data_IF_497036352799
#
_entry.id   IF_497036352799
#
_cell.length_a   1.000
_cell.length_b   1.000
_cell.length_c   1.000
_cell.angle_alpha   90.00
_cell.angle_beta   90.00
_cell.angle_gamma   90.00
#
_symmetry.space_group_name_H-M   'P 1'
#
loop_
_entity.id
_entity.type
_entity.pdbx_description
1 polymer ?
#
# COMPACT_ATOMS: atom_id res chain seq x y z
N UNK A 1 0.24 18.93 -10.72
CA UNK A 1 -0.37 18.01 -9.61
C UNK A 1 0.43 18.49 -7.91
N UNK A 2 0.05 18.83 -7.18
CA UNK A 2 1.03 19.40 -6.27
C UNK A 2 1.36 17.85 -5.14
N UNK A 3 2.44 17.45 -4.96
CA UNK A 3 3.17 16.57 -4.48
C UNK A 3 4.09 16.95 -2.90
N UNK A 4 3.63 16.08 -2.04
CA UNK A 4 4.45 15.63 -0.69
C UNK A 4 5.04 15.13 -0.45
N UNK A 5 6.31 15.19 0.36
CA UNK A 5 6.87 14.56 1.14
C UNK A 5 7.17 15.34 2.63
N UNK A 6 7.49 14.14 3.63
CA UNK A 6 8.00 14.91 4.17
C UNK A 6 9.32 14.21 5.06
N UNK A 7 10.12 15.25 6.16
CA UNK A 7 11.34 14.80 6.35
C UNK A 7 11.52 14.75 8.34
N UNK A 8 11.39 14.13 8.89
CA UNK A 8 11.91 13.63 9.96
C UNK A 8 12.95 14.23 10.40
N UNK A 9 13.14 15.20 11.33
CA UNK A 9 14.38 16.05 12.28
C UNK A 9 14.86 15.48 13.82
N UNK A 10 15.75 15.22 14.28
CA UNK A 10 15.56 14.95 15.70
C UNK A 10 15.24 16.47 16.37
N UNK A 11 14.06 16.22 17.08
CA UNK A 11 14.09 17.54 17.92
C UNK A 11 13.26 17.62 19.00
N UNK A 12 13.52 18.12 20.29
CA UNK A 12 12.81 17.54 21.70
C UNK A 12 12.02 19.18 21.84
N UNK A 13 10.87 18.63 21.29
CA UNK A 13 9.61 20.03 21.80
C UNK A 13 9.25 19.81 23.47
N UNK A 14 8.69 20.99 23.97
CA UNK A 14 7.88 21.01 25.67
C UNK A 14 6.62 19.86 25.25
N UNK A 15 7.56 18.98 26.09
CA UNK A 15 5.82 18.07 26.69
C UNK A 15 4.87 18.38 26.86
N UNK A 16 4.61 19.58 27.70
CA UNK A 16 3.51 20.14 28.14
C UNK A 16 2.68 20.67 26.86
N UNK A 17 3.11 21.12 25.72
CA UNK A 17 2.61 21.53 25.11
C UNK A 17 1.90 20.02 23.74
N UNK A 18 2.63 19.15 23.97
CA UNK A 18 1.99 17.42 23.56
C UNK A 18 1.06 17.41 24.26
N UNK A 19 1.19 17.19 25.81
CA UNK A 19 0.26 17.20 26.64
C UNK A 19 -1.07 17.54 26.19
N UNK A 20 -0.83 18.84 26.37
CA UNK A 20 -2.16 19.65 26.52
C UNK A 20 -2.64 19.64 24.84
N UNK A 21 -1.83 19.73 23.76
CA UNK A 21 -2.22 19.41 22.22
C UNK A 21 -3.23 18.15 22.43
N UNK A 22 -3.14 17.10 22.96
CA UNK A 22 -3.86 15.71 22.93
C UNK A 22 -5.27 15.98 23.58
N UNK A 23 -5.00 16.84 24.97
CA UNK A 23 -6.18 17.34 25.62
C UNK A 23 -7.01 18.01 25.25
N UNK A 24 -6.58 19.04 24.09
CA UNK A 24 -7.43 20.25 23.11
C UNK A 24 -7.63 19.12 22.01
N UNK A 25 -7.27 18.03 21.47
CA UNK A 25 -7.35 17.13 20.53
C UNK A 25 -9.13 16.43 21.19
N UNK A 26 -8.79 15.88 22.01
CA UNK A 26 -10.09 14.74 22.94
C UNK A 26 -11.29 15.57 23.54
N UNK A 27 -10.87 16.88 23.83
CA UNK A 27 -11.73 18.23 24.15
C UNK A 27 -13.01 18.57 23.08
N UNK A 28 -11.96 18.73 21.96
CA UNK A 28 -13.02 18.62 20.33
C UNK A 28 -13.29 17.60 19.80
N UNK A 29 -13.09 16.07 20.09
CA UNK A 29 -13.87 15.25 19.63
C UNK A 29 -15.10 14.62 20.79
N UNK A 30 -14.70 14.99 22.19
CA UNK A 30 -16.08 14.98 22.94
C UNK A 30 -17.20 16.14 22.42
N UNK A 31 -16.77 17.52 22.29
CA UNK A 31 -17.99 18.60 22.08
C UNK A 31 -19.06 17.80 20.17
N UNK A 32 -17.81 17.22 19.50
CA UNK A 32 -18.02 17.12 18.18
C UNK A 32 -19.18 15.91 18.81
N UNK A 33 -19.15 14.84 19.80
CA UNK A 33 -19.79 13.98 19.80
C UNK A 33 -21.28 14.28 20.02
N UNK A 34 -20.99 14.84 21.63
CA UNK A 34 -21.83 15.75 21.78
C UNK A 34 -23.00 16.66 21.30
N UNK A 35 -22.43 17.62 20.44
CA UNK A 35 -22.93 18.55 19.77
C UNK A 35 -23.36 17.75 18.16
N UNK A 36 -22.94 16.88 18.04
CA UNK A 36 -22.91 16.34 16.58
C UNK A 36 -22.48 16.89 15.55
N UNK A 37 -21.85 17.82 15.85
CA UNK A 37 -20.70 18.40 15.06
C UNK A 37 -20.20 17.93 13.85
N UNK A 38 -20.58 17.70 12.43
CA UNK A 38 -19.99 17.61 11.34
C UNK A 38 -19.10 18.23 10.22
N UNK A 39 -18.72 19.59 10.87
CA UNK A 39 -17.67 20.30 10.11
C UNK A 39 -16.84 21.06 10.73
N UNK A 40 -15.74 21.25 9.90
CA UNK A 40 -14.52 21.65 10.77
C UNK A 40 -15.51 23.61 11.48
N UNK A 41 -15.82 24.36 10.63
CA UNK A 41 -16.48 25.29 11.04
C UNK A 41 -17.07 25.52 12.22
N UNK A 42 -18.40 24.50 12.26
CA UNK A 42 -19.08 24.42 13.20
C UNK A 42 -18.16 23.76 14.76
N UNK A 43 -17.72 22.79 14.46
CA UNK A 43 -16.57 22.67 15.94
C UNK A 43 -15.42 23.65 16.41
N UNK A 44 -15.33 24.77 15.52
CA UNK A 44 -14.72 25.89 16.02
C UNK A 44 -15.61 26.53 16.98
N UNK A 45 -16.46 26.99 16.43
CA UNK A 45 -17.25 28.03 16.61
C UNK A 45 -17.36 27.10 18.41
N UNK A 46 -17.84 26.22 18.41
CA UNK A 46 -18.17 25.88 19.63
C UNK A 46 -17.17 25.46 21.08
N UNK A 47 -15.76 25.02 20.19
CA UNK A 47 -14.44 24.87 21.14
C UNK A 47 -13.23 25.84 21.28
N UNK A 48 -13.82 26.93 19.86
CA UNK A 48 -12.19 27.67 20.38
C UNK A 48 -12.24 28.26 21.30
N UNK A 49 -12.83 29.52 21.57
CA UNK A 49 -12.97 30.34 22.43
C UNK A 49 -12.29 29.84 24.16
N UNK A 50 -13.22 28.80 24.36
CA UNK A 50 -12.61 27.62 26.02
C UNK A 50 -11.09 27.25 25.03
N UNK A 51 -10.60 26.77 24.24
CA UNK A 51 -9.93 26.46 23.93
C UNK A 51 -8.46 27.43 24.32
N UNK A 52 -8.65 28.76 23.56
CA UNK A 52 -8.01 29.85 23.88
C UNK A 52 -7.72 30.40 25.05
N UNK A 53 -8.82 30.24 25.64
CA UNK A 53 -8.95 30.60 27.04
C UNK A 53 -7.96 29.61 28.14
N UNK A 54 -8.32 28.69 27.84
CA UNK A 54 -8.09 27.61 29.33
C UNK A 54 -6.25 27.29 28.95
N UNK A 55 -5.99 27.69 27.47
CA UNK A 55 -3.96 26.68 27.35
C UNK A 55 -3.80 28.07 27.44
N UNK A 56 -2.38 28.00 27.60
CA UNK A 56 -1.40 29.59 27.54
C UNK A 56 -0.71 29.33 25.76
N UNK A 57 -0.68 28.34 24.73
CA UNK A 57 -0.35 28.37 23.88
C UNK A 57 -0.86 29.32 22.89
N UNK A 58 -0.12 29.49 21.59
CA UNK A 58 -0.57 30.08 20.44
C UNK A 58 -1.44 29.34 20.18
N UNK A 59 -3.15 30.41 19.72
CA UNK A 59 -4.34 29.97 18.70
C UNK A 59 -4.45 29.04 17.90
N UNK A 60 -2.72 29.11 16.92
CA UNK A 60 -2.49 28.02 16.05
C UNK A 60 -2.62 26.24 16.12
N UNK A 61 -2.52 26.04 17.27
CA UNK A 61 -2.62 25.41 18.71
C UNK A 61 -4.20 24.69 18.72
N UNK A 62 -5.20 25.33 19.16
CA UNK A 62 -6.26 25.56 19.07
C UNK A 62 -6.93 24.96 17.27
N UNK A 63 -6.66 25.35 16.70
CA UNK A 63 -7.33 25.18 15.39
C UNK A 63 -6.90 23.80 14.45
N UNK A 64 -5.14 23.87 15.00
CA UNK A 64 -5.00 22.58 14.38
C UNK A 64 -5.17 21.54 15.45
N UNK A 65 -5.62 21.81 16.29
CA UNK A 65 -6.40 20.43 17.48
C UNK A 65 -7.48 20.11 16.89
N UNK A 66 -8.59 21.23 16.31
CA UNK A 66 -9.64 21.27 16.02
C UNK A 66 -10.21 20.12 14.53
N UNK A 67 -8.92 20.38 13.99
CA UNK A 67 -8.49 19.85 12.35
C UNK A 67 -8.31 18.44 12.58
N UNK A 68 -7.68 17.90 13.51
CA UNK A 68 -7.21 17.03 13.69
C UNK A 68 -8.49 16.20 14.00
N UNK A 69 -8.77 16.73 15.23
CA UNK A 69 -10.30 16.45 15.87
C UNK A 69 -11.19 15.69 14.56
N UNK A 70 -11.64 16.99 13.39
CA UNK A 70 -12.79 16.70 12.66
C UNK A 70 -12.38 15.69 11.64
N UNK A 71 -11.03 15.83 11.45
CA UNK A 71 -10.42 14.18 10.97
C UNK A 71 -10.92 13.22 11.62
N UNK A 72 -10.96 12.85 12.55
CA UNK A 72 -11.02 11.37 13.52
C UNK A 72 -12.37 11.31 13.96
N UNK A 73 -13.50 12.21 14.29
CA UNK A 73 -14.71 11.85 14.16
C UNK A 73 -14.90 11.70 12.69
N UNK A 74 -14.88 12.47 11.37
CA UNK A 74 -14.40 11.94 10.02
C UNK A 74 -14.61 10.06 9.73
N UNK A 75 -13.46 9.65 10.33
CA UNK A 75 -13.22 8.88 9.98
C UNK A 75 -13.99 7.45 11.29
N UNK A 76 -14.56 8.11 11.60
CA UNK A 76 -15.55 7.13 13.06
C UNK A 76 -16.67 6.83 12.18
N UNK A 77 -17.16 8.10 12.28
CA UNK A 77 -18.57 8.46 11.33
C UNK A 77 -18.34 7.40 10.35
N UNK A 78 -17.83 7.63 9.18
CA UNK A 78 -17.43 6.49 7.96
C UNK A 78 -17.35 4.88 8.64
N UNK A 79 -16.85 4.84 9.78
CA UNK A 79 -16.68 3.38 9.71
C UNK A 79 -18.15 2.89 10.68
N UNK A 80 -18.44 3.45 11.78
CA UNK A 80 -20.18 3.60 11.65
C UNK A 80 -21.22 3.27 10.34
N UNK A 81 -20.70 4.32 9.28
CA UNK A 81 -21.77 4.09 8.06
C UNK A 81 -21.40 2.48 7.32
N UNK A 82 -20.56 2.00 7.82
CA UNK A 82 -20.16 0.57 7.32
C UNK A 82 -20.82 -0.44 7.74
N UNK A 83 -21.61 0.15 9.34
CA UNK A 83 -22.25 -1.06 9.43
C UNK A 83 -21.19 -1.67 10.61
N UNK A 84 -20.01 -1.31 10.91
CA UNK A 84 -18.95 -1.36 12.13
C UNK A 84 -19.36 -0.55 13.49
N UNK A 85 -18.76 -1.27 14.24
CA UNK A 85 -18.88 -1.31 15.63
C UNK A 85 -17.67 -0.39 16.06
N UNK A 86 -17.07 0.83 15.84
CA UNK A 86 -15.65 1.28 16.39
C UNK A 86 -15.99 1.93 17.67
N UNK A 87 -15.23 1.25 18.66
CA UNK A 87 -14.95 2.10 20.19
C UNK A 87 -15.05 3.83 20.06
N UNK A 88 -15.63 4.79 20.81
CA UNK A 88 -14.88 6.17 21.07
C UNK A 88 -13.84 6.70 20.55
N UNK A 89 -13.40 7.37 19.69
CA UNK A 89 -12.27 7.75 19.44
C UNK A 89 -11.50 8.61 20.31
N UNK A 90 -10.65 8.57 20.43
CA UNK A 90 -9.80 9.01 21.65
C UNK A 90 -8.45 9.32 21.33
N UNK A 91 -7.74 10.75 20.97
CA UNK A 91 -6.39 10.92 20.74
C UNK A 91 -5.32 10.00 22.36
N UNK A 92 -4.36 9.55 21.88
CA UNK A 92 -3.57 8.88 22.95
C UNK A 92 -2.13 9.24 22.61
N UNK A 93 -1.74 9.76 21.04
CA UNK A 93 -0.69 9.88 20.94
C UNK A 93 0.07 11.57 21.55
N UNK A 94 0.89 11.45 21.87
CA UNK A 94 1.70 12.89 21.56
C UNK A 94 2.12 13.76 20.92
N UNK A 95 1.55 14.39 20.47
CA UNK A 95 1.43 15.03 19.17
C UNK A 95 1.34 16.18 19.15
N UNK A 96 1.65 17.13 18.61
CA UNK A 96 1.19 18.46 18.31
C UNK A 96 1.39 19.03 16.81
N UNK A 97 0.24 19.30 16.13
CA UNK A 97 0.80 19.80 14.87
C UNK A 97 0.10 21.01 14.29
N UNK A 98 0.91 21.61 13.66
CA UNK A 98 0.81 23.25 13.26
C UNK A 98 1.11 23.49 11.95
N UNK A 99 0.18 24.36 11.33
CA UNK A 99 -0.10 24.41 9.58
C UNK A 99 0.98 25.64 8.98
N UNK A 100 0.76 25.41 7.82
CA UNK A 100 1.89 26.61 7.01
C UNK A 100 2.05 28.10 7.71
N UNK A 101 0.10 28.28 7.14
CA UNK A 101 0.42 29.79 7.95
C UNK A 101 0.78 30.20 9.10
N UNK A 102 1.51 29.32 9.99
CA UNK A 102 2.05 29.64 11.49
C UNK A 102 3.49 29.63 11.22
N UNK A 103 3.96 28.91 9.91
CA UNK A 103 5.60 28.44 10.29
C UNK A 103 6.22 29.63 9.13
N UNK A 104 7.28 30.01 9.69
CA UNK A 104 8.42 30.56 8.64
C UNK A 104 9.82 29.82 8.62
N UNK A 105 10.28 30.18 7.68
CA UNK A 105 11.77 29.81 7.38
C UNK A 105 12.93 30.76 7.33
N UNK A 106 13.51 31.00 8.28
CA UNK A 106 14.46 32.04 8.64
C UNK A 106 15.61 31.38 8.53
N UNK A 107 17.17 31.59 8.10
CA UNK A 107 18.68 31.27 8.46
C UNK A 107 18.50 29.96 8.98
N UNK A 108 18.48 29.29 7.85
CA UNK A 108 18.43 27.12 8.26
C UNK A 108 17.51 26.97 9.10
N UNK A 109 16.42 27.95 9.99
CA UNK A 109 16.03 26.96 10.79
C UNK A 109 14.66 27.50 10.49
N UNK A 110 13.32 26.49 11.13
CA UNK A 110 11.39 26.78 10.92
C UNK A 110 11.50 27.56 12.34
N UNK A 111 10.92 28.86 12.52
CA UNK A 111 10.45 29.50 13.22
C UNK A 111 9.02 28.66 13.42
N UNK A 112 9.07 28.53 14.45
CA UNK A 112 7.16 27.74 14.85
C UNK A 112 7.15 28.61 15.98
N UNK A 113 6.03 29.20 16.32
CA UNK A 113 5.06 30.19 17.57
C UNK A 113 4.98 29.13 18.73
N UNK A 114 5.32 29.33 19.96
CA UNK A 114 5.06 28.74 20.80
C UNK A 114 3.78 28.90 21.54
N UNK A 115 4.25 30.76 21.87
CA UNK A 115 3.16 31.42 22.64
C UNK A 115 3.07 32.73 22.33
N UNK A 116 2.12 33.87 22.06
CA UNK A 116 1.91 35.26 22.35
C UNK A 116 3.28 35.61 21.94
N UNK A 117 4.16 35.99 21.17
CA UNK A 117 5.56 36.36 21.06
C UNK A 117 6.83 35.50 21.69
N UNK A 118 6.28 34.45 21.51
CA UNK A 118 7.58 33.17 21.85
C UNK A 118 7.16 32.40 20.94
N UNK A 119 8.41 32.01 20.63
CA UNK A 119 8.89 31.18 19.20
C UNK A 119 9.81 29.79 19.64
N UNK A 120 9.77 28.64 19.34
CA UNK A 120 10.52 27.52 18.98
C UNK A 120 11.39 27.51 17.72
N UNK A 121 12.66 27.64 17.30
CA UNK A 121 13.59 26.91 16.34
C UNK A 121 13.71 25.57 16.26
N UNK A 122 13.47 25.13 15.19
CA UNK A 122 13.81 23.79 14.29
C UNK A 122 14.88 23.64 13.26
N UNK A 123 16.30 23.84 13.97
CA UNK A 123 17.22 23.17 12.96
C UNK A 123 17.00 22.52 11.72
N UNK A 124 17.14 23.26 10.20
CA UNK A 124 17.21 22.22 9.11
C UNK A 124 18.38 21.65 9.07
N UNK A 125 17.74 20.44 8.93
CA UNK A 125 18.90 19.36 8.57
C UNK A 125 19.15 19.37 7.44
N UNK A 126 20.56 19.18 6.23
CA UNK A 126 20.87 18.81 5.29
C UNK A 126 19.79 18.82 4.02
N UNK A 127 19.15 17.54 3.93
CA UNK A 127 18.07 17.25 3.49
C UNK A 127 16.61 17.88 3.32
N UNK A 128 16.45 18.83 4.54
CA UNK A 128 15.39 19.81 4.62
C UNK A 128 15.81 21.04 4.40
N UNK A 129 16.92 21.55 4.42
CA UNK A 129 17.92 22.39 3.69
C UNK A 129 17.44 22.25 2.03
N UNK A 130 17.98 20.98 1.29
CA UNK A 130 17.91 20.99 -0.34
C UNK A 130 16.29 21.16 -0.48
N UNK A 131 14.94 20.96 0.32
CA UNK A 131 13.84 20.62 0.20
C UNK A 131 13.60 22.54 -0.40
N UNK A 132 14.15 23.47 0.80
CA UNK A 132 13.70 24.71 0.86
C UNK A 132 14.52 25.32 -0.78
N UNK A 133 15.75 24.55 -0.42
CA UNK A 133 16.77 25.50 -1.72
C UNK A 133 16.09 24.90 -3.09
N UNK A 134 15.37 24.07 -3.45
CA UNK A 134 14.70 23.21 -4.52
C UNK A 134 13.16 24.43 -4.21
N UNK A 135 12.87 25.41 -3.92
CA UNK A 135 11.59 25.91 -3.82
C UNK A 135 10.68 25.15 -3.41
N UNK A 136 10.96 24.04 -2.66
CA UNK A 136 9.27 23.34 -1.81
C UNK A 136 9.01 24.29 -1.30
N UNK A 137 7.49 24.22 -1.12
CA UNK A 137 7.21 24.65 -0.10
C UNK A 137 6.36 24.11 1.48
N UNK A 138 6.93 25.13 2.44
CA UNK A 138 6.41 24.43 3.98
C UNK A 138 5.38 24.36 3.90
N UNK A 139 4.71 23.11 4.32
CA UNK A 139 2.82 22.93 4.47
C UNK A 139 2.35 22.63 5.45
N UNK A 140 3.22 21.82 6.45
CA UNK A 140 3.28 21.72 8.05
C UNK A 140 4.57 21.06 9.14
N UNK A 141 4.63 21.37 10.40
CA UNK A 141 5.16 20.93 11.31
C UNK A 141 4.22 20.01 11.95
N UNK A 142 4.57 18.21 12.43
CA UNK A 142 4.10 17.78 13.61
C UNK A 142 5.33 17.43 14.57
N UNK A 143 5.26 17.94 15.50
CA UNK A 143 5.61 18.09 16.83
C UNK A 143 5.35 16.32 17.64
N UNK A 144 7.07 15.83 17.79
CA UNK A 144 6.52 14.20 18.77
C UNK A 144 7.40 14.30 20.02
N UNK A 145 7.80 13.47 20.65
CA UNK A 145 8.33 13.63 21.93
C UNK A 145 9.70 13.82 21.36
N UNK A 146 10.31 13.06 20.31
CA UNK A 146 12.07 12.84 19.96
C UNK A 146 12.37 13.68 18.61
N UNK A 147 10.79 14.29 18.23
CA UNK A 147 11.29 14.81 16.75
C UNK A 147 10.21 15.54 16.03
N UNK A 148 10.63 16.52 15.45
CA UNK A 148 9.72 17.04 14.41
C UNK A 148 9.63 16.77 12.64
N UNK A 149 8.36 16.81 12.47
CA UNK A 149 8.40 16.22 11.07
C UNK A 149 8.02 17.57 10.40
N UNK A 150 8.65 17.78 9.25
CA UNK A 150 8.42 19.14 7.96
C UNK A 150 7.90 18.15 6.62
N UNK A 151 6.75 18.87 6.79
CA UNK A 151 5.79 18.21 5.42
C UNK A 151 6.29 19.45 4.49
N UNK A 152 6.87 19.06 3.18
CA UNK A 152 6.85 20.01 2.18
C UNK A 152 5.73 19.80 1.03
N UNK A 153 5.77 20.92 0.08
CA UNK A 153 5.28 20.46 -1.40
C UNK A 153 5.78 21.21 -2.16
N UNK A 154 5.83 20.47 -3.58
CA UNK A 154 6.09 21.28 -4.64
C UNK A 154 5.11 21.03 -5.71
N UNK A 155 4.76 21.75 -6.22
CA UNK A 155 4.13 21.56 -7.89
C UNK A 155 5.29 20.46 -9.02
N UNK A 156 4.13 19.79 -9.53
CA UNK A 156 5.19 18.81 -10.09
C UNK A 156 3.77 18.86 -11.52
N UNK A 157 4.51 18.67 -12.92
CA UNK A 157 3.53 19.18 -13.96
C UNK A 157 3.69 17.36 -13.85
N UNK A 158 2.49 16.79 -14.61
CA UNK A 158 2.63 15.18 -15.52
C UNK A 158 3.20 14.96 -16.26
N UNK A 159 4.47 13.93 -16.15
CA UNK A 159 5.03 13.81 -17.34
C UNK A 159 4.53 12.54 -17.85
N UNK A 160 4.18 12.81 -19.29
CA UNK A 160 3.10 11.79 -20.08
C UNK A 160 4.00 10.16 -20.46
N UNK A 161 3.56 9.00 -19.99
CA UNK A 161 4.57 8.26 -19.97
C UNK A 161 4.99 8.09 -21.72
N UNK A 162 6.03 7.20 -22.18
CA UNK A 162 6.29 7.10 -23.26
C UNK A 162 5.74 5.42 -23.60
N UNK A 163 5.79 4.59 -22.36
CA UNK A 163 5.42 3.30 -22.35
C UNK A 163 5.46 2.71 -21.00
N UNK A 164 4.23 1.70 -20.87
CA UNK A 164 3.91 1.42 -19.37
C UNK A 164 4.65 0.16 -18.24
N UNK A 165 4.63 0.35 -16.90
CA UNK A 165 5.19 -0.90 -16.40
C UNK A 165 4.78 -1.11 -15.16
N UNK A 166 3.92 -2.66 -15.64
CA UNK A 166 2.77 -3.11 -14.16
C UNK A 166 3.85 -3.89 -13.54
N UNK A 167 3.53 -3.81 -11.89
CA UNK A 167 4.02 -4.10 -10.79
C UNK A 167 2.66 -5.07 -9.78
N UNK A 168 3.36 -6.47 -9.49
CA UNK A 168 2.96 -7.50 -9.52
C UNK A 168 3.30 -7.89 -7.84
N UNK A 169 3.12 -7.39 -7.14
CA UNK A 169 3.37 -7.37 -5.70
C UNK A 169 2.93 -8.94 -4.72
N UNK A 170 4.16 -9.51 -4.37
CA UNK A 170 3.90 -10.57 -3.42
C UNK A 170 4.46 -10.68 -2.24
N UNK A 171 4.39 -12.17 -1.64
CA UNK A 171 4.64 -11.99 0.19
C UNK A 171 5.91 -11.76 0.28
N UNK A 172 6.88 -12.17 -0.77
CA UNK A 172 8.28 -12.15 -0.62
C UNK A 172 9.56 -11.91 -2.24
N UNK A 173 8.38 -11.13 -3.15
CA UNK A 173 9.20 -10.40 -4.11
C UNK A 173 7.93 -9.52 -4.44
N UNK A 174 8.63 -8.35 -5.91
CA UNK A 174 8.09 -7.43 -6.48
C UNK A 174 8.57 -7.90 -7.84
N UNK A 175 7.19 -8.06 -8.90
CA UNK A 175 7.92 -8.40 -9.85
C UNK A 175 7.26 -6.97 -10.64
N UNK A 176 8.33 -6.17 -11.80
CA UNK A 176 7.60 -5.34 -12.64
C UNK A 176 7.99 -6.60 -13.72
N UNK A 177 7.05 -5.42 -14.77
CA UNK A 177 6.98 -6.40 -16.49
C UNK A 177 6.59 -4.97 -17.14
N UNK A 178 7.33 -4.49 -18.16
CA UNK A 178 7.34 -3.53 -18.88
C UNK A 178 6.05 -3.71 -20.28
N UNK A 179 5.59 -2.90 -20.82
CA UNK A 179 5.23 -3.12 -22.42
C UNK A 179 6.44 -3.42 -23.05
N UNK A 180 7.26 -3.27 -23.29
CA UNK A 180 7.94 -3.57 -24.16
C UNK A 180 9.22 -5.30 -23.96
N UNK A 181 8.61 -5.96 -23.00
CA UNK A 181 9.01 -6.76 -22.81
C UNK A 181 10.31 -7.53 -21.51
N UNK A 182 10.56 -6.06 -21.21
CA UNK A 182 11.64 -6.37 -20.09
C UNK A 182 10.54 -6.37 -18.67
N UNK A 183 11.46 -7.54 -17.79
CA UNK A 183 11.09 -8.07 -16.30
C UNK A 183 12.39 -7.90 -15.32
N UNK A 184 11.71 -7.45 -14.19
CA UNK A 184 12.36 -6.90 -12.92
C UNK A 184 11.99 -7.73 -12.05
N UNK A 185 13.03 -8.56 -11.34
CA UNK A 185 12.28 -9.09 -9.89
C UNK A 185 13.17 -8.34 -8.54
N UNK A 186 11.92 -8.48 -7.54
CA UNK A 186 12.71 -7.36 -6.86
C UNK A 186 12.82 -8.01 -5.26
N UNK A 187 13.63 -8.91 -4.80
CA UNK A 187 13.93 -9.91 -3.96
C UNK A 187 13.73 -9.37 -2.86
N UNK A 188 12.71 -9.78 -2.06
CA UNK A 188 12.04 -9.40 -0.13
C UNK A 188 11.65 -10.86 -0.24
N UNK A 189 12.30 -11.63 0.13
CA UNK A 189 12.55 -12.81 0.84
C UNK A 189 12.87 -12.38 2.17
N UNK A 190 13.84 -11.97 2.75
CA UNK A 190 14.16 -11.30 4.02
C UNK A 190 13.12 -11.18 4.65
N UNK A 191 12.36 -10.38 4.09
CA UNK A 191 11.12 -9.62 4.62
C UNK A 191 10.31 -11.22 5.62
N UNK A 192 10.06 -11.56 3.84
CA UNK A 192 9.14 -13.18 4.70
C UNK A 192 9.65 -13.66 5.86
N UNK A 193 10.79 -14.39 5.79
CA UNK A 193 11.60 -14.65 6.73
C UNK A 193 11.82 -14.11 8.40
N UNK A 194 11.63 -12.92 7.96
CA UNK A 194 11.52 -11.84 9.24
C UNK A 194 10.65 -11.70 9.41
N UNK A 195 8.99 -11.49 9.04
CA UNK A 195 8.25 -11.86 9.75
C UNK A 195 7.60 -12.88 10.22
N UNK A 196 8.29 -14.29 10.02
CA UNK A 196 7.89 -15.78 10.39
C UNK A 196 8.86 -15.84 11.75
N UNK A 197 10.26 -15.18 11.72
CA UNK A 197 11.03 -14.95 13.21
C UNK A 197 10.37 -13.76 14.00
N UNK A 198 9.96 -12.69 13.64
CA UNK A 198 8.95 -11.60 14.54
C UNK A 198 8.22 -12.37 15.01
N UNK A 199 7.14 -13.30 14.83
CA UNK A 199 6.12 -13.97 15.14
C UNK A 199 7.04 -14.85 16.23
N UNK A 200 7.51 -16.11 16.02
CA UNK A 200 8.21 -16.36 16.78
C UNK A 200 8.89 -15.61 18.47
N UNK A 201 9.60 -14.71 17.80
CA UNK A 201 10.03 -14.47 19.36
C UNK A 201 9.06 -13.54 19.45
N UNK A 202 7.95 -13.14 18.97
CA UNK A 202 7.06 -12.52 20.19
C UNK A 202 6.46 -13.56 20.73
N UNK A 203 5.51 -14.72 20.64
CA UNK A 203 5.56 -15.49 21.05
C UNK A 203 5.97 -16.24 22.28
N UNK A 204 7.41 -16.13 22.37
CA UNK A 204 9.08 -16.32 23.08
C UNK A 204 8.84 -15.56 24.19
N UNK A 205 8.75 -13.98 24.28
CA UNK A 205 8.70 -12.54 24.83
C UNK A 205 7.43 -13.15 25.64
N UNK A 206 6.43 -13.22 25.22
CA UNK A 206 4.86 -13.29 26.05
C UNK A 206 4.66 -14.16 27.03
N UNK A 207 5.23 -15.51 26.25
CA UNK A 207 5.47 -16.60 27.50
C UNK A 207 6.57 -16.73 28.73
N UNK A 208 7.98 -15.50 28.47
CA UNK A 208 8.92 -15.99 28.84
C UNK A 208 8.47 -14.60 30.27
N UNK A 209 7.93 -13.48 29.56
CA UNK A 209 7.51 -12.15 30.66
C UNK A 209 6.20 -12.10 30.71
N UNK A 210 5.11 -13.27 30.87
CA UNK A 210 3.64 -12.92 31.20
C UNK A 210 3.84 -12.28 32.65
N UNK A 211 4.20 -12.15 33.82
CA UNK A 211 4.24 -11.93 34.91
C UNK A 211 4.64 -10.56 34.92
N UNK A 212 5.33 -9.92 34.25
CA UNK A 212 6.24 -8.54 34.40
C UNK A 212 5.45 -7.70 33.07
N UNK A 213 4.66 -7.30 33.58
CA UNK A 213 3.47 -6.03 32.30
C UNK A 213 4.82 -5.37 31.87
N UNK A 214 5.45 -4.58 32.99
CA UNK A 214 6.62 -3.71 32.61
C UNK A 214 7.78 -3.60 31.86
N UNK A 215 7.88 -5.18 31.81
CA UNK A 215 9.50 -5.73 30.94
C UNK A 215 8.57 -6.20 29.41
N UNK A 216 7.81 -7.06 29.71
CA UNK A 216 7.21 -7.57 28.64
C UNK A 216 6.62 -6.40 27.53
N UNK A 217 6.01 -5.20 27.93
CA UNK A 217 5.86 -3.48 26.99
C UNK A 217 6.85 -3.51 26.71
N UNK A 218 7.92 -3.29 27.29
CA UNK A 218 9.45 -3.18 26.94
C UNK A 218 9.72 -4.03 25.89
N UNK A 219 9.95 -5.17 26.03
CA UNK A 219 10.52 -6.25 25.03
C UNK A 219 9.54 -6.21 23.82
N UNK A 220 8.09 -6.16 23.57
CA UNK A 220 7.75 -6.46 22.41
C UNK A 220 7.85 -4.99 21.83
N UNK A 221 7.63 -3.71 22.61
CA UNK A 221 7.66 -2.29 21.74
C UNK A 221 9.34 -2.58 21.29
N UNK A 222 10.41 -2.83 21.59
CA UNK A 222 11.65 -2.95 20.82
C UNK A 222 11.29 -3.62 19.70
N UNK A 223 11.38 -5.07 20.02
CA UNK A 223 10.88 -6.20 19.11
C UNK A 223 9.92 -6.10 17.37
N UNK A 224 9.25 -4.69 17.74
CA UNK A 224 8.21 -4.13 17.11
C UNK A 224 8.84 -3.31 16.27
N UNK A 225 9.83 -2.20 17.20
CA UNK A 225 10.06 -1.08 16.55
C UNK A 225 11.28 -1.39 15.38
N UNK A 226 11.88 -2.86 15.83
CA UNK A 226 13.16 -3.09 14.96
C UNK A 226 12.41 -4.13 13.77
N UNK A 227 11.59 -4.74 14.19
CA UNK A 227 10.82 -4.88 12.64
C UNK A 227 10.54 -4.23 11.88
N UNK A 228 9.61 -3.06 12.18
CA UNK A 228 9.08 -2.07 11.38
C UNK A 228 9.92 -1.18 10.75
N UNK A 229 11.13 -0.71 11.53
CA UNK A 229 12.30 -0.30 10.91
C UNK A 229 12.93 -1.31 9.63
N UNK A 230 12.84 -2.38 9.63
CA UNK A 230 13.33 -3.33 8.72
C UNK A 230 12.68 -3.19 8.01
N UNK A 231 11.42 -3.59 7.75
CA UNK A 231 10.18 -3.54 6.38
C UNK A 231 10.19 -1.59 6.09
N UNK A 232 10.62 -1.24 7.05
CA UNK A 232 10.37 0.16 6.58
C UNK A 232 11.82 0.81 5.54
N UNK A 233 12.44 0.09 5.70
CA UNK A 233 14.09 0.26 4.96
C UNK A 233 13.97 -0.67 3.55
N UNK A 234 13.84 -1.92 3.52
CA UNK A 234 13.59 -2.65 2.49
C UNK A 234 13.00 -2.06 1.23
N UNK A 235 11.62 -1.38 2.15
CA UNK A 235 10.56 -1.34 0.88
C UNK A 235 10.97 0.20 0.50
N UNK A 236 11.84 0.96 1.53
CA UNK A 236 12.19 2.34 0.71
C UNK A 236 12.88 1.72 -0.15
N UNK A 237 14.01 1.25 -0.11
CA UNK A 237 15.07 0.73 -1.18
C UNK A 237 14.34 0.19 -2.54
N UNK A 238 13.08 -0.77 -2.21
CA UNK A 238 12.79 -1.14 -3.30
C UNK A 238 11.61 -0.28 -4.26
N UNK A 239 11.09 0.35 -3.68
CA UNK A 239 10.09 1.37 -4.08
C UNK A 239 10.87 2.49 -5.25
N UNK A 240 11.97 3.01 -4.14
CA UNK A 240 13.13 3.90 -4.71
C UNK A 240 13.63 3.50 -6.35
N UNK A 241 14.28 2.18 -6.44
CA UNK A 241 14.81 1.68 -7.26
C UNK A 241 14.14 1.47 -8.48
N UNK A 242 12.53 0.67 -8.07
CA UNK A 242 11.26 0.70 -8.88
C UNK A 242 11.04 2.40 -9.20
N UNK A 243 10.95 3.43 -8.77
CA UNK A 243 10.83 4.70 -9.20
C UNK A 243 11.37 5.09 -10.29
N UNK A 244 13.13 5.47 -9.66
CA UNK A 244 14.07 5.45 -10.39
C UNK A 244 14.16 5.31 -11.72
N UNK A 245 14.65 3.86 -12.16
CA UNK A 245 14.09 2.71 -13.09
C UNK A 245 13.11 3.16 -14.37
N UNK A 246 11.84 3.52 -13.24
CA UNK A 246 10.62 3.59 -14.20
C UNK A 246 10.50 5.23 -15.10
N UNK A 247 11.38 6.26 -14.02
CA UNK A 247 11.73 7.37 -14.26
C UNK A 247 12.65 7.77 -15.48
N UNK A 248 13.83 6.62 -15.18
CA UNK A 248 14.64 7.04 -16.56
C UNK A 248 14.52 6.29 -17.71
N UNK A 249 13.59 5.03 -18.08
CA UNK A 249 13.55 4.73 -18.97
C UNK A 249 11.86 5.61 -19.46
N UNK A 250 11.13 6.37 -19.21
CA UNK A 250 10.01 7.30 -19.17
C UNK A 250 8.63 6.14 -19.03
N UNK A 251 8.36 5.01 -18.09
CA UNK A 251 7.62 4.37 -17.67
C UNK A 251 6.63 4.98 -16.86
N UNK A 252 5.01 4.82 -17.44
CA UNK A 252 4.34 4.85 -16.47
C UNK A 252 3.77 4.00 -15.68
N UNK A 253 3.63 3.79 -14.07
CA UNK A 253 3.21 2.47 -13.52
C UNK A 253 1.97 1.91 -12.97
N UNK A 254 1.79 0.75 -13.71
CA UNK A 254 0.47 0.19 -13.35
C UNK A 254 0.73 -0.69 -12.02
N UNK A 255 -0.61 -0.60 -10.95
CA UNK A 255 -0.17 -1.18 -9.78
C UNK A 255 -1.84 -1.78 -9.40
N UNK A 256 -1.60 -2.93 -9.35
CA UNK A 256 -2.54 -3.82 -8.70
C UNK A 256 -3.59 -3.19 -7.63
N UNK A 257 -4.55 -2.48 -7.66
CA UNK A 257 -5.60 -2.66 -6.39
C UNK A 257 -5.89 -3.42 -5.11
N UNK A 258 -5.21 -3.50 -4.20
CA UNK A 258 -5.17 -4.44 -3.28
C UNK A 258 -6.33 -4.06 -1.90
N UNK A 259 -7.02 -2.73 -2.38
CA UNK A 259 -8.26 -2.11 -1.29
C UNK A 259 -9.05 -3.37 -1.40
N UNK A 260 -9.05 -4.16 -0.16
CA UNK A 260 -10.23 -5.10 0.02
C UNK A 260 -9.50 -6.21 0.34
N UNK A 261 -8.33 -7.00 -0.02
CA UNK A 261 -7.47 -8.17 0.37
C UNK A 261 -7.73 -8.11 1.88
N UNK A 262 -7.64 -7.60 2.41
CA UNK A 262 -7.70 -8.10 4.28
C UNK A 262 -9.41 -7.39 4.67
N UNK A 263 -9.93 -7.28 3.92
CA UNK A 263 -11.45 -7.85 4.36
C UNK A 263 -12.19 -8.69 3.73
N UNK A 264 -11.68 -9.45 2.83
CA UNK A 264 -11.32 -10.56 2.20
C UNK A 264 -11.29 -11.94 2.95
N UNK A 265 -9.78 -11.48 3.73
CA UNK A 265 -9.47 -12.60 4.34
C UNK A 265 -9.89 -12.99 6.09
N UNK A 266 -10.00 -11.29 6.38
CA UNK A 266 -10.59 -11.38 7.68
C UNK A 266 -12.04 -12.00 7.48
N UNK A 267 -12.87 -12.12 6.33
CA UNK A 267 -14.30 -12.24 6.20
C UNK A 267 -14.86 -13.64 7.35
N UNK A 268 -15.86 -13.30 7.30
CA UNK A 268 -16.90 -14.41 8.94
C UNK A 268 -18.05 -14.60 8.03
N UNK A 269 -18.42 -15.89 8.65
CA UNK A 269 -19.88 -16.78 7.76
C UNK A 269 -20.50 -17.17 8.76
N UNK A 270 -22.07 -17.13 8.83
CA UNK A 270 -22.03 -17.65 9.99
C UNK A 270 -22.05 -19.15 10.08
N UNK A 271 -21.67 -19.76 11.01
CA UNK A 271 -21.59 -21.22 11.17
C UNK A 271 -22.77 -21.94 12.63
N UNK A 272 -22.93 -22.63 12.59
CA UNK A 272 -23.36 -23.48 13.54
C UNK A 272 -22.15 -23.70 14.48
N UNK A 273 -21.53 -23.82 15.69
CA UNK A 273 -20.37 -24.51 16.53
C UNK A 273 -20.96 -25.48 16.91
N UNK A 274 -20.31 -26.55 16.59
CA UNK A 274 -20.24 -28.10 16.77
C UNK A 274 -20.45 -28.11 19.16
N UNK A 275 -19.48 -27.25 19.11
CA UNK A 275 -19.13 -27.28 20.62
C UNK A 275 -20.12 -26.73 21.64
N UNK A 276 -20.90 -25.74 20.87
CA UNK A 276 -21.92 -24.57 21.92
C UNK A 276 -23.23 -24.71 21.37
N UNK A 277 -23.36 -25.50 19.91
CA UNK A 277 -24.69 -25.50 19.39
C UNK A 277 -25.44 -24.13 18.98
N UNK A 278 -23.86 -23.03 18.95
CA UNK A 278 -24.90 -21.59 18.74
C UNK A 278 -24.13 -21.07 17.12
N UNK A 279 -25.53 -20.52 16.46
CA UNK A 279 -25.04 -19.77 15.38
C UNK A 279 -23.65 -18.89 15.29
N UNK A 280 -22.54 -18.72 14.97
CA UNK A 280 -21.43 -17.49 15.00
C UNK A 280 -20.76 -17.49 14.30
N UNK A 281 -20.42 -15.87 13.71
CA UNK A 281 -18.99 -15.71 13.02
C UNK A 281 -18.08 -16.66 12.92
N UNK A 282 -17.89 -17.62 12.24
CA UNK A 282 -16.47 -18.18 11.91
C UNK A 282 -15.34 -18.03 10.70
N UNK A 283 -14.66 -17.63 10.77
CA UNK A 283 -13.39 -17.29 10.26
C UNK A 283 -14.01 -18.29 8.50
N UNK A 284 -13.64 -17.62 7.69
CA UNK A 284 -13.60 -18.50 6.64
C UNK A 284 -12.38 -19.50 5.58
N UNK A 285 -11.20 -18.15 6.68
CA UNK A 285 -9.84 -18.79 6.03
C UNK A 285 -8.76 -19.35 7.24
N UNK A 286 -8.01 -20.35 7.59
CA UNK A 286 -7.46 -20.54 8.64
C UNK A 286 -6.92 -19.69 8.95
N UNK A 287 -6.29 -19.72 10.54
CA UNK A 287 -5.10 -19.13 11.06
C UNK A 287 -4.24 -18.63 10.90
N UNK A 288 -3.47 -19.44 9.98
CA UNK A 288 -2.18 -19.18 9.95
C UNK A 288 -2.18 -18.27 8.20
N UNK A 289 -2.96 -18.90 7.63
CA UNK A 289 -3.36 -17.77 6.28
C UNK A 289 -3.57 -16.24 6.67
N UNK A 290 -4.64 -16.20 7.52
CA UNK A 290 -5.07 -14.75 8.01
C UNK A 290 -4.01 -13.96 8.88
N UNK A 291 -3.22 -14.82 9.46
CA UNK A 291 -2.09 -14.02 10.00
C UNK A 291 -0.73 -13.77 9.01
N UNK A 292 -0.52 -14.66 7.46
CA UNK A 292 -0.07 -14.25 6.49
C UNK A 292 -0.06 -12.86 5.93
N UNK A 293 -1.28 -13.02 5.61
CA UNK A 293 -1.92 -12.24 4.82
C UNK A 293 -2.06 -10.63 5.33
N UNK A 294 -2.03 -10.42 6.86
CA UNK A 294 -2.94 -9.34 7.63
C UNK A 294 -1.27 -8.84 8.06
N UNK A 295 -0.31 -9.62 8.01
CA UNK A 295 1.19 -9.18 8.41
C UNK A 295 1.46 -8.61 7.28
N UNK A 296 1.45 -9.13 5.70
CA UNK A 296 2.06 -8.83 4.70
C UNK A 296 1.78 -7.10 4.15
N UNK A 297 3.06 -6.77 3.67
CA UNK A 297 3.42 -5.42 4.03
C UNK A 297 2.66 -4.58 2.59
N UNK A 298 2.37 -5.21 1.04
CA UNK A 298 1.44 -4.73 -0.19
C UNK A 298 1.19 -3.32 0.40
N UNK A 299 0.62 -2.81 1.34
CA UNK A 299 -0.31 -1.29 1.31
C UNK A 299 0.53 -0.51 1.89
N UNK A 300 1.55 -0.72 2.02
CA UNK A 300 2.79 -0.10 2.64
C UNK A 300 3.71 1.00 1.26
N UNK A 301 4.08 -0.84 0.70
CA UNK A 301 5.06 -0.66 -0.46
C UNK A 301 3.93 0.28 -1.83
N UNK A 302 2.43 -0.18 -2.00
CA UNK A 302 2.15 0.99 -2.75
C UNK A 302 1.74 2.34 -2.47
N UNK A 303 1.48 2.26 -1.34
CA UNK A 303 1.57 3.41 -1.02
C UNK A 303 3.16 4.35 -0.89
N UNK A 304 4.11 3.35 -0.80
CA UNK A 304 5.60 4.52 -1.14
C UNK A 304 5.41 4.75 -2.77
N UNK A 305 5.24 3.53 -3.27
CA UNK A 305 5.26 3.78 -4.98
C UNK A 305 4.59 4.83 -5.23
N UNK A 306 3.38 5.28 -5.29
CA UNK A 306 2.37 6.39 -5.18
C UNK A 306 2.77 7.73 -5.18
N UNK A 307 3.37 7.94 -3.67
CA UNK A 307 3.64 9.07 -3.10
C UNK A 307 5.56 9.81 -3.97
N UNK A 308 6.08 8.54 -4.17
CA UNK A 308 7.25 8.80 -4.98
C UNK A 308 6.89 9.33 -6.45
N UNK A 309 5.75 8.53 -7.08
CA UNK A 309 5.74 8.53 -8.46
C UNK A 309 5.20 9.93 -8.49
N UNK A 310 4.02 10.85 -7.66
CA UNK A 310 3.85 11.24 -8.00
C UNK A 310 4.82 12.93 -7.34
N UNK A 311 5.78 12.58 -6.54
CA UNK A 311 6.95 13.33 -6.33
C UNK A 311 7.67 13.41 -7.60
N UNK A 312 7.61 12.48 -8.30
CA UNK A 312 8.74 12.50 -9.55
C UNK A 312 8.02 12.91 -10.95
N UNK A 313 6.69 13.52 -10.73
CA UNK A 313 5.71 13.68 -12.09
C UNK A 313 5.30 12.58 -12.24
N UNK A 314 5.29 11.29 -12.25
CA UNK A 314 5.21 10.13 -13.25
C UNK A 314 3.97 9.61 -13.07
N UNK A 315 3.25 9.08 -14.13
CA UNK A 315 1.61 8.88 -13.67
C UNK A 315 1.66 7.24 -13.62
N UNK A 316 0.61 7.08 -12.20
CA UNK A 316 0.39 5.81 -11.91
C UNK A 316 -1.18 5.91 -11.56
N UNK A 317 -1.06 4.58 -12.27
CA UNK A 317 -2.97 3.82 -12.68
C UNK A 317 -2.90 2.60 -11.13
N UNK A 318 -3.82 2.49 -10.64
CA UNK A 318 -4.39 1.31 -10.07
C UNK A 318 -5.85 0.56 -10.51
N UNK A 319 -5.19 -0.61 -10.93
CA UNK A 319 -6.32 -1.70 -11.97
C UNK A 319 -6.90 -2.68 -11.22
N UNK A 320 -8.27 -3.03 -11.12
CA UNK A 320 -8.81 -4.04 -10.83
C UNK A 320 -7.48 -4.96 -10.54
N UNK A 321 -7.51 -6.35 -9.47
CA UNK A 321 -6.48 -7.08 -9.40
C UNK A 321 -7.38 -8.40 -10.06
N UNK A 322 -8.32 -8.46 -10.62
CA UNK A 322 -9.33 -9.46 -10.79
C UNK A 322 -8.86 -10.64 -12.00
N UNK A 323 -8.66 -11.54 -12.29
CA UNK A 323 -7.99 -12.70 -12.70
C UNK A 323 -6.90 -12.29 -13.15
N UNK A 324 -5.72 -11.53 -12.93
CA UNK A 324 -4.53 -11.32 -13.28
C UNK A 324 -3.83 -12.24 -12.98
N UNK A 325 -3.77 -13.09 -12.27
CA UNK A 325 -2.78 -14.74 -12.28
C UNK A 325 -3.53 -15.65 -13.06
N UNK A 326 -4.98 -15.86 -12.96
CA UNK A 326 -5.26 -16.82 -13.25
C UNK A 326 -6.31 -17.11 -14.95
N UNK A 327 -6.12 -15.92 -15.94
CA UNK A 327 -6.64 -15.54 -16.84
C UNK A 327 -5.46 -15.40 -18.04
N UNK A 328 -5.68 -16.06 -18.80
CA UNK A 328 -4.63 -16.49 -20.07
C UNK A 328 -4.66 -15.06 -21.00
N UNK A 329 -2.81 -14.52 -20.78
CA UNK A 329 -2.84 -13.20 -21.51
C UNK A 329 -3.49 -13.43 -23.18
N UNK A 330 -3.23 -14.15 -23.58
CA UNK A 330 -3.44 -14.89 -25.16
C UNK A 330 -5.04 -14.59 -25.46
N UNK A 331 -5.87 -15.62 -24.71
CA UNK A 331 -7.19 -16.32 -24.98
C UNK A 331 -8.36 -15.93 -24.24
N UNK A 332 -7.63 -14.95 -23.28
CA UNK A 332 -8.52 -15.31 -21.83
C UNK A 332 -8.94 -16.71 -21.33
N UNK A 333 -8.44 -17.91 -21.65
CA UNK A 333 -9.29 -18.58 -20.99
C UNK A 333 -8.65 -19.17 -19.90
N UNK A 334 -9.52 -19.37 -18.69
CA UNK A 334 -8.51 -20.20 -16.80
C UNK A 334 -7.45 -20.66 -17.56
N UNK A 335 -6.05 -20.28 -16.50
CA UNK A 335 -4.91 -20.83 -16.64
C UNK A 335 -5.23 -22.00 -15.89
N UNK A 336 -4.11 -23.21 -16.18
CA UNK A 336 -3.64 -24.43 -15.17
C UNK A 336 -2.16 -23.57 -14.55
N UNK A 337 -2.68 -23.84 -13.08
CA UNK A 337 -1.18 -23.36 -12.18
C UNK A 337 -0.46 -24.65 -11.82
N UNK A 338 0.84 -24.51 -11.37
CA UNK A 338 1.65 -25.48 -11.59
C UNK A 338 2.27 -25.06 -9.63
N UNK A 339 2.80 -26.32 -9.46
CA UNK A 339 3.71 -26.21 -7.96
C UNK A 339 4.54 -25.05 -7.71
N UNK A 340 5.31 -25.06 -9.11
CA UNK A 340 6.69 -24.43 -9.45
C UNK A 340 5.88 -22.86 -9.42
N UNK A 341 5.05 -22.25 -9.46
CA UNK A 341 4.27 -20.77 -10.48
C UNK A 341 5.01 -21.05 -11.12
N UNK A 342 4.62 -21.53 -12.45
CA UNK A 342 4.25 -21.82 -13.85
C UNK A 342 3.36 -21.85 -14.06
N UNK A 343 2.42 -21.22 -15.11
CA UNK A 343 0.78 -21.45 -15.68
C UNK A 343 0.89 -21.71 -17.11
N UNK A 344 -0.05 -22.39 -17.40
CA UNK A 344 -0.11 -22.93 -18.66
C UNK A 344 -1.79 -22.97 -19.08
N UNK A 345 -2.15 -22.56 -20.45
CA UNK A 345 -3.36 -22.40 -21.37
C UNK A 345 -3.55 -23.45 -22.16
N UNK A 346 -4.40 -24.29 -21.82
CA UNK A 346 -4.83 -25.26 -22.30
C UNK A 346 -5.73 -24.89 -24.14
N UNK A 347 -5.84 -23.71 -23.82
CA UNK A 347 -6.69 -23.90 -25.24
C UNK A 347 -6.06 -22.89 -26.22
N UNK A 348 -4.60 -22.13 -26.17
CA UNK A 348 -3.55 -21.23 -27.28
C UNK A 348 -2.58 -21.99 -26.81
N UNK A 349 -1.88 -22.75 -25.86
CA UNK A 349 -0.82 -23.63 -25.88
C UNK A 349 0.14 -22.28 -24.97
N UNK A 350 -0.29 -21.25 -24.52
CA UNK A 350 0.60 -20.14 -23.86
C UNK A 350 1.33 -20.92 -22.46
N UNK A 351 2.36 -20.61 -22.27
CA UNK A 351 3.19 -20.99 -21.13
C UNK A 351 3.86 -20.09 -20.48
N UNK A 352 4.49 -19.85 -18.94
CA UNK A 352 4.89 -19.09 -18.62
C UNK A 352 4.96 -19.13 -16.85
N UNK A 353 5.86 -17.64 -16.56
CA UNK A 353 5.62 -17.19 -15.19
C UNK A 353 4.55 -16.70 -14.48
N UNK A 354 3.96 -17.24 -14.00
CA UNK A 354 2.30 -16.45 -13.30
C UNK A 354 2.86 -15.31 -12.98
N UNK A 355 3.79 -14.38 -12.24
CA UNK A 355 3.82 -13.30 -11.72
C UNK A 355 4.26 -12.14 -12.95
N UNK A 356 4.73 -12.75 -13.66
CA UNK A 356 5.07 -12.02 -15.34
C UNK A 356 3.81 -12.13 -16.01
N UNK A 357 2.85 -13.12 -15.61
CA UNK A 357 1.71 -13.19 -16.77
C UNK A 357 0.49 -12.43 -15.85
N UNK A 358 0.61 -12.13 -14.19
CA UNK A 358 -0.07 -11.00 -13.60
C UNK A 358 0.23 -9.81 -14.51
N UNK A 359 1.18 -9.27 -14.40
CA UNK A 359 1.01 -7.68 -14.80
C UNK A 359 1.57 -7.60 -16.62
N UNK A 360 1.24 -8.61 -17.48
CA UNK A 360 0.87 -8.45 -18.62
C UNK A 360 -0.35 -7.99 -18.19
N UNK A 361 -1.21 -8.99 -17.67
CA UNK A 361 -2.55 -8.72 -17.81
C UNK A 361 -2.72 -7.82 -17.36
N UNK A 362 -2.80 -7.02 -15.73
CA UNK A 362 -2.50 -5.47 -15.49
C UNK A 362 -2.43 -4.17 -16.54
N UNK A 363 -1.14 -4.98 -17.57
CA UNK A 363 -1.06 -3.88 -19.05
C UNK A 363 -2.17 -4.25 -19.27
N UNK A 364 -3.10 -4.86 -19.66
CA UNK A 364 -4.16 -4.86 -20.88
C UNK A 364 -4.93 -4.73 -20.46
N UNK A 365 -5.69 -4.66 -19.35
CA UNK A 365 -6.97 -4.47 -18.22
C UNK A 365 -6.39 -2.51 -17.89
N UNK A 366 -5.59 -2.03 -18.42
CA UNK A 366 -5.08 -0.68 -18.80
C UNK A 366 -5.31 -0.08 -20.16
N UNK A 367 -5.77 -1.24 -20.70
CA UNK A 367 -5.22 -0.92 -22.58
C UNK A 367 -4.08 -0.53 -22.88
N UNK A 368 -3.15 -1.07 -22.52
CA UNK A 368 -1.84 -1.11 -22.70
C UNK A 368 -1.67 -2.18 -23.68
N UNK A 369 -1.32 -2.29 -24.78
CA UNK A 369 -1.14 -3.63 -25.41
C UNK A 369 0.75 -3.77 -25.49
N UNK A 370 0.80 -5.11 -24.71
CA UNK A 370 2.09 -5.61 -24.44
C UNK A 370 2.86 -5.65 -25.87
N UNK A 371 3.97 -4.89 -26.33
CA UNK A 371 4.91 -5.67 -27.54
C UNK A 371 5.66 -6.80 -27.09
N UNK A 372 4.95 -8.35 -26.99
CA UNK A 372 5.90 -9.56 -26.99
C UNK A 372 6.11 -10.36 -28.18
N UNK A 373 7.20 -10.44 -28.60
CA UNK A 373 7.23 -11.32 -29.28
C UNK A 373 7.39 -13.19 -28.71
N UNK A 374 6.66 -14.04 -28.39
CA UNK A 374 6.85 -15.16 -28.47
C UNK A 374 7.94 -15.88 -29.31
N UNK A 375 9.23 -16.27 -29.20
CA UNK A 375 9.79 -16.73 -29.94
C UNK A 375 8.50 -18.03 -30.39
N UNK A 376 8.27 -18.24 -31.56
CA UNK A 376 7.20 -18.78 -32.09
C UNK A 376 7.57 -19.90 -32.66
N UNK A 377 7.13 -21.35 -31.85
CA UNK A 377 7.47 -22.71 -32.77
C UNK A 377 7.46 -22.54 -34.18
N UNK A 378 8.48 -22.85 -35.17
CA UNK A 378 8.11 -22.51 -36.73
C UNK A 378 6.93 -23.19 -37.28
N UNK A 379 5.90 -23.99 -36.25
CA UNK A 379 5.52 -25.12 -36.94
C UNK A 379 3.92 -24.89 -36.46
N UNK A 380 3.56 -23.41 -36.23
CA UNK A 380 2.33 -23.65 -35.94
C UNK A 380 1.41 -22.25 -36.85
N UNK A 381 1.27 -22.35 -38.22
CA UNK A 381 0.56 -21.90 -38.81
C UNK A 381 -1.19 -21.23 -37.99
N UNK A 382 -1.12 -20.24 -37.66
CA UNK A 382 -2.48 -19.58 -37.78
C UNK A 382 -2.89 -18.35 -38.67
N UNK A 383 -3.94 -17.88 -39.23
CA UNK A 383 -4.04 -16.36 -40.14
C UNK A 383 -3.81 -15.69 -39.42
N UNK A 384 -3.24 -14.33 -40.47
CA UNK A 384 -3.53 -12.74 -40.21
C UNK A 384 -4.24 -11.89 -39.74
N UNK A 385 -5.14 -12.09 -38.91
CA UNK A 385 -6.16 -10.85 -38.95
C UNK A 385 -6.88 -10.57 -37.84
N UNK A 386 -6.29 -9.65 -36.68
CA UNK A 386 -6.94 -8.46 -36.50
C UNK A 386 -8.39 -8.39 -36.14
N UNK A 387 -8.88 -8.15 -35.22
CA UNK A 387 -9.36 -6.85 -34.81
C UNK A 387 -9.47 -5.42 -36.14
N UNK A 388 -10.89 -6.07 -36.47
CA UNK A 388 -11.71 -4.87 -36.96
C UNK A 388 -13.10 -5.56 -36.63
N UNK A 389 -13.88 -4.38 -36.44
CA UNK A 389 -15.34 -4.23 -36.21
C UNK A 389 -15.51 -4.14 -37.51
N UNK A 390 -16.63 -5.06 -38.32
CA UNK A 390 -17.59 -4.67 -39.32
C UNK A 390 -18.12 -6.65 -39.95
N UNK A 391 -18.92 -6.41 -40.11
CA UNK A 391 -19.69 -7.65 -40.25
C UNK A 391 -19.86 -8.18 -42.10
N UNK A 392 -19.57 -9.95 -42.75
CA UNK A 392 -19.81 -9.67 -43.55
C UNK A 392 -20.56 -11.72 -42.95
N UNK A 393 -21.10 -11.60 -43.49
CA UNK A 393 -21.97 -13.21 -43.53
C UNK A 393 -21.03 -14.34 -45.02
N UNK A 394 -20.83 -15.21 -44.33
CA UNK A 394 -20.18 -16.25 -45.06
C UNK A 394 -19.75 -17.82 -44.63
N UNK A 395 -20.72 -18.36 -44.20
CA UNK A 395 -20.95 -19.59 -45.56
C UNK A 395 -20.08 -20.67 -45.15
N UNK A 396 -20.03 -21.57 -44.32
CA UNK A 396 -18.90 -23.20 -44.34
C UNK A 396 -19.06 -23.92 -46.10
N UNK A 397 -18.11 -24.01 -46.38
CA UNK A 397 -17.78 -25.22 -47.41
C UNK A 397 -16.17 -25.65 -47.37
N UNK A 398 -16.03 -27.05 -46.89
CA UNK A 398 -15.44 -28.11 -47.75
C UNK A 398 -13.65 -27.36 -48.01
N UNK A 399 -12.97 -28.19 -47.21
CA UNK A 399 -11.79 -28.83 -48.43
C UNK A 399 -11.39 -30.34 -46.98
N UNK A 400 -11.55 -30.98 -48.17
CA UNK A 400 -10.46 -32.36 -47.28
C UNK A 400 -9.57 -32.77 -47.38
N UNK A 401 -8.74 -33.20 -47.02
CA UNK A 401 -7.38 -33.56 -47.13
C UNK A 401 -7.05 -34.98 -46.07
N UNK A 402 -7.11 -35.94 -46.99
CA UNK A 402 -6.64 -37.48 -46.22
C UNK A 402 -5.31 -37.58 -45.79
N UNK A 403 -4.55 -38.23 -44.74
CA UNK A 403 -3.04 -38.20 -44.33
C UNK A 403 -3.53 -39.42 -43.14
N UNK A 404 -2.76 -40.64 -43.84
CA UNK A 404 -2.74 -42.07 -43.29
C UNK A 404 -1.81 -41.97 -41.86
N UNK A 405 -2.63 -42.98 -41.17
CA UNK A 405 -2.86 -43.44 -39.99
C UNK A 405 -2.07 -44.84 -39.95
N UNK A 406 -0.36 -44.91 -39.99
CA UNK A 406 0.66 -46.13 -40.09
C UNK A 406 1.21 -46.30 -38.46
N UNK A 407 0.51 -47.26 -37.72
CA UNK A 407 0.39 -47.94 -36.37
C UNK A 407 2.02 -48.72 -36.82
N UNK A 408 2.95 -48.19 -35.69
CA UNK A 408 4.01 -49.08 -35.51
C UNK A 408 3.93 -49.73 -33.95
N UNK A 409 3.69 -50.63 -33.67
CA UNK A 409 3.27 -51.55 -32.76
C UNK A 409 4.77 -52.06 -32.20
N UNK A 410 5.56 -51.31 -31.41
CA UNK A 410 6.93 -52.29 -30.52
C UNK A 410 6.80 -52.74 -29.51
N UNK A 411 6.94 -54.06 -29.38
CA UNK A 411 6.79 -54.65 -28.43
C UNK A 411 8.05 -54.70 -27.54
N UNK A 412 7.47 -54.71 -25.89
CA UNK A 412 8.11 -54.52 -24.95
C UNK A 412 7.57 -54.74 -23.20
N UNK A 413 7.55 -56.27 -23.49
CA UNK A 413 7.08 -57.48 -21.88
C UNK A 413 7.96 -56.42 -20.46
N UNK A 414 6.77 -55.84 -19.49
CA UNK A 414 7.55 -55.94 -17.93
C UNK A 414 6.57 -57.40 -17.29
N UNK A 415 8.38 -57.16 -16.70
CA UNK A 415 8.23 -58.58 -15.31
C UNK A 415 8.20 -60.00 -15.02
N UNK A 416 9.09 -60.75 -14.82
CA UNK A 416 8.97 -61.34 -13.49
C UNK A 416 10.55 -62.10 -12.74
N UNK A 417 10.62 -61.25 -11.99
CA UNK A 417 11.39 -62.14 -10.84
C UNK A 417 10.88 -62.14 -9.52
N UNK A 418 10.28 -63.35 -9.45
CA UNK A 418 9.81 -63.20 -7.90
C UNK A 418 8.70 -62.59 -7.16
#
# INVERSE_FOLDING_TARGET
MEAYKAVIIPFKPPVELLRDFRDMVNYCIQAGLRHGATSKFKLTRLVYRELTAKYPWHSWYALSAIEVACAILKNYRKSLRRGLSPRVPRARRLIAKIGNQALKVEEGRVRVPLRPRKWLYIPLHRRASEFVEAGCRLRSATLTPNAACLAFSKQVDGIEPRSWAAVDVNEDNVTLATSNGEVEVYELSRLKRAGYGYFARRKAIQRRYHGDRRVLKKALSKLSKNYRSLVSSELHKASAAIIKLCKERGYGLIVEDLRGLRGSVNAKVKRLNPYSGKIQPTSTRSKELKRRLNNWWFRRLLNQLEYKAKWEGMSIEAVDPKGSSSTCPMCRSKLKLYLNGRVECSSCGYHGDRHVTACLNLLKASDVTPRFGVERPLDVAVNPALTTLMGVRASWASIRGEVNWEANRTTGRCANYT
#
